data_IF_250054730479
#
_entry.id   IF_250054730479
#
_cell.length_a   1.000
_cell.length_b   1.000
_cell.length_c   1.000
_cell.angle_alpha   90.00
_cell.angle_beta   90.00
_cell.angle_gamma   90.00
#
_symmetry.space_group_name_H-M   'P 1'
#
loop_
_entity.id
_entity.type
_entity.pdbx_description
1 polymer ?
#
# COMPACT_ATOMS: atom_id res chain seq x y z
N UNK A 1 0.53 -7.63 18.46
CA UNK A 1 -0.53 -8.06 17.28
C UNK A 1 0.35 -7.26 16.12
N UNK A 2 -0.19 -7.98 15.03
CA UNK A 2 0.88 -7.37 13.38
C UNK A 2 0.63 -6.59 13.64
N UNK A 3 1.30 -5.38 12.82
CA UNK A 3 0.88 -3.97 12.70
C UNK A 3 0.72 -3.77 10.98
N UNK A 4 -0.12 -3.37 10.21
CA UNK A 4 -0.09 -3.27 8.60
C UNK A 4 -0.69 -1.55 8.26
N UNK A 5 -0.02 -1.33 6.91
CA UNK A 5 -0.18 -0.13 6.28
C UNK A 5 -1.07 -0.13 5.53
N UNK A 6 -2.03 0.37 5.06
CA UNK A 6 -2.85 0.34 3.62
C UNK A 6 -2.34 1.00 2.97
N UNK A 7 -1.93 1.29 1.79
CA UNK A 7 -1.24 1.96 0.77
C UNK A 7 -2.43 1.76 -0.32
N UNK A 8 -2.47 2.92 -1.25
CA UNK A 8 -3.56 3.20 -2.37
C UNK A 8 -4.33 4.24 -2.76
N UNK A 9 -5.00 4.51 -3.66
CA UNK A 9 -5.63 5.56 -3.90
C UNK A 9 -6.47 5.99 -3.01
N UNK A 10 -6.52 7.34 -2.44
CA UNK A 10 -6.96 8.17 -1.00
C UNK A 10 -8.42 8.65 -2.06
N UNK A 11 -8.53 8.29 -3.26
CA UNK A 11 -9.72 8.68 -3.90
C UNK A 11 -11.24 7.60 -3.64
N UNK A 12 -10.37 6.47 -3.16
CA UNK A 12 -11.38 5.39 -3.15
C UNK A 12 -11.47 5.21 -1.60
N UNK A 13 -12.29 5.94 -0.32
CA UNK A 13 -12.11 5.87 1.04
C UNK A 13 -13.16 4.88 1.39
N UNK A 14 -14.24 4.54 0.34
CA UNK A 14 -15.11 3.40 0.80
C UNK A 14 -14.40 2.31 0.78
N UNK A 15 -13.46 1.67 -0.31
CA UNK A 15 -12.42 0.46 -0.33
C UNK A 15 -11.52 0.48 1.29
N UNK A 16 -10.58 1.80 1.13
CA UNK A 16 -9.95 1.43 2.28
C UNK A 16 -10.71 1.57 3.46
N UNK A 17 -11.73 1.60 4.01
CA UNK A 17 -12.73 1.57 4.72
C UNK A 17 -12.72 -0.08 5.00
N UNK A 18 -13.26 -0.25 4.03
CA UNK A 18 -13.77 -1.94 3.59
C UNK A 18 -12.26 -2.78 3.99
N UNK A 19 -11.30 -2.50 3.24
CA UNK A 19 -9.97 -3.30 4.08
C UNK A 19 -9.73 -2.90 5.28
N UNK A 20 -9.65 -2.04 5.75
CA UNK A 20 -9.38 -1.55 6.75
C UNK A 20 -10.06 -2.99 8.21
N UNK A 21 -11.94 -2.96 8.07
CA UNK A 21 -12.52 -3.61 8.61
C UNK A 21 -11.82 -5.19 8.29
N UNK A 22 -12.10 -5.67 7.27
CA UNK A 22 -11.08 -6.77 6.94
C UNK A 22 -9.81 -7.21 7.26
N UNK A 23 -9.09 -6.30 7.77
CA UNK A 23 -7.23 -6.73 8.78
C UNK A 23 -8.08 -6.41 10.10
N UNK A 24 -8.41 -5.58 10.44
CA UNK A 24 -8.99 -5.27 11.86
C UNK A 24 -9.46 -6.73 12.52
N UNK A 25 -10.50 -7.29 11.89
CA UNK A 25 -11.20 -8.71 12.06
C UNK A 25 -10.95 -9.65 12.22
N UNK A 26 -9.50 -9.76 11.08
CA UNK A 26 -8.34 -10.99 11.60
C UNK A 26 -7.30 -10.88 12.42
N UNK A 27 -7.34 -9.57 13.74
CA UNK A 27 -6.82 -9.16 14.69
C UNK A 27 -5.10 -8.31 14.41
N UNK A 28 -5.42 -7.77 12.90
CA UNK A 28 -4.14 -6.88 12.83
C UNK A 28 -4.56 -5.51 13.02
N UNK A 29 -3.77 -4.49 13.29
CA UNK A 29 -3.68 -2.74 13.72
C UNK A 29 -3.36 -2.50 12.70
N UNK A 30 -4.27 -1.46 11.93
CA UNK A 30 -4.06 -0.27 11.15
C UNK A 30 -3.46 0.72 11.66
N UNK A 31 -2.23 0.85 11.08
CA UNK A 31 -1.48 1.89 11.39
C UNK A 31 -1.57 3.39 10.68
N UNK A 32 -1.76 2.71 9.34
CA UNK A 32 -2.06 3.93 8.30
C UNK A 32 -2.43 3.09 7.57
N UNK A 33 -3.70 4.30 6.46
CA UNK A 33 -4.25 3.78 5.35
C UNK A 33 -4.36 5.21 4.58
N UNK A 34 -5.08 5.36 3.14
CA UNK A 34 -4.70 6.46 2.46
C UNK A 34 -6.27 7.41 2.86
N UNK A 35 -5.95 8.58 2.73
CA UNK A 35 -6.69 9.76 3.10
C UNK A 35 -6.53 10.99 2.14
N UNK A 36 -8.03 11.21 2.09
CA UNK A 36 -8.30 12.63 1.39
C UNK A 36 -7.82 13.69 2.23
N UNK A 37 -6.93 14.50 1.55
CA UNK A 37 -6.19 15.99 2.05
C UNK A 37 -7.40 16.83 1.41
N UNK A 38 -8.14 18.01 1.95
CA UNK A 38 -8.72 19.05 1.52
C UNK A 38 -7.77 19.79 0.56
N UNK A 39 -8.35 20.53 -0.26
CA UNK A 39 -7.29 21.27 -1.46
C UNK A 39 -6.73 22.12 -0.69
N UNK A 40 -7.74 22.97 0.17
CA UNK A 40 -7.49 24.22 0.91
C UNK A 40 -6.18 24.19 1.92
N UNK A 41 -6.37 23.13 2.57
CA UNK A 41 -5.27 22.26 3.40
C UNK A 41 -3.79 21.61 3.01
N UNK A 42 -4.19 21.47 1.92
CA UNK A 42 -2.76 20.53 1.01
C UNK A 42 -1.40 21.09 1.35
N UNK A 43 -1.29 22.26 0.77
CA UNK A 43 0.34 22.30 1.62
C UNK A 43 0.80 22.40 2.65
N UNK A 44 -0.33 22.52 3.70
CA UNK A 44 0.17 22.38 4.79
C UNK A 44 0.30 20.89 5.71
N UNK A 45 -1.29 20.40 5.22
CA UNK A 45 -0.99 19.17 5.76
C UNK A 45 0.01 17.52 5.52
N UNK A 46 0.02 17.80 3.81
CA UNK A 46 0.33 16.82 3.18
C UNK A 46 2.16 16.12 3.88
N UNK A 47 2.76 17.65 4.17
CA UNK A 47 4.30 17.14 4.36
C UNK A 47 4.12 15.90 5.82
N UNK A 48 3.35 16.40 6.78
CA UNK A 48 2.52 15.68 7.95
C UNK A 48 2.61 14.61 7.77
N UNK A 49 1.06 14.45 7.04
CA UNK A 49 0.73 13.47 6.68
C UNK A 49 1.87 12.28 5.75
N UNK A 50 2.46 12.71 5.14
CA UNK A 50 3.34 11.63 3.90
C UNK A 50 4.35 11.69 5.03
N UNK A 51 4.99 12.29 6.13
CA UNK A 51 6.13 11.97 6.81
C UNK A 51 5.41 10.81 7.94
N UNK A 52 4.15 10.89 8.28
CA UNK A 52 3.52 10.02 9.36
C UNK A 52 3.14 8.68 8.97
N UNK A 53 2.53 8.65 7.24
CA UNK A 53 2.93 7.56 6.65
C UNK A 53 3.75 6.52 6.58
N UNK A 54 5.16 6.95 5.91
CA UNK A 54 6.84 6.57 5.90
C UNK A 54 6.54 6.29 7.27
N UNK A 55 6.91 7.03 8.09
CA UNK A 55 7.15 6.56 9.81
C UNK A 55 5.88 5.10 9.80
N UNK A 56 4.98 5.39 9.54
CA UNK A 56 3.99 3.72 9.98
C UNK A 56 4.43 2.77 9.37
N UNK A 57 4.65 2.90 8.06
CA UNK A 57 5.75 1.65 7.15
C UNK A 57 6.56 1.55 7.69
N UNK A 58 7.97 2.03 8.43
CA UNK A 58 8.95 1.88 9.08
C UNK A 58 8.48 1.05 10.30
N UNK A 59 7.12 1.03 10.86
CA UNK A 59 7.06 -0.04 11.72
C UNK A 59 5.73 -0.97 11.81
N UNK A 60 5.78 -0.89 10.31
CA UNK A 60 4.62 -1.94 10.08
C UNK A 60 5.33 -3.31 9.82
N UNK A 61 3.98 -4.24 9.99
CA UNK A 61 4.99 -5.58 9.38
C UNK A 61 4.81 -6.09 7.90
N UNK A 62 3.47 -5.72 7.66
CA UNK A 62 2.75 -5.87 6.43
C UNK A 62 2.67 -3.99 5.77
N UNK A 63 3.03 -4.23 4.51
CA UNK A 63 2.42 -3.13 3.57
C UNK A 63 0.82 -3.57 2.48
N UNK A 64 0.13 -3.29 2.46
CA UNK A 64 -1.39 -3.65 1.81
C UNK A 64 -1.38 -3.13 0.58
N UNK A 65 -0.98 -3.39 -0.49
CA UNK A 65 -1.46 -2.24 -1.77
C UNK A 65 -3.12 -2.32 -1.95
N UNK A 66 -3.91 -2.15 -1.48
CA UNK A 66 -5.31 -1.84 -2.03
C UNK A 66 -4.89 -1.51 -3.84
N UNK A 67 -4.69 -2.23 -4.20
CA UNK A 67 -4.84 -1.98 -6.20
C UNK A 67 -6.14 -2.38 -6.40
N UNK A 68 -6.88 -1.82 -6.74
CA UNK A 68 -8.66 -1.62 -6.64
C UNK A 68 -8.63 -1.04 -7.67
N UNK A 69 -9.36 -1.82 -8.40
CA UNK A 69 -10.00 -0.97 -10.05
C UNK A 69 -10.13 0.54 -9.77
N UNK A 70 -9.63 1.32 -10.54
CA UNK A 70 -10.27 2.73 -10.72
C UNK A 70 -9.91 3.39 -12.01
N UNK A 71 -10.79 4.14 -12.72
CA UNK A 71 -11.07 4.73 -14.19
C UNK A 71 -10.49 3.65 -14.89
N UNK A 72 -11.13 2.71 -15.10
CA UNK A 72 -11.02 1.37 -16.22
C UNK A 72 -10.14 0.39 -16.18
N UNK A 73 -9.32 0.77 -14.88
CA UNK A 73 -7.91 0.32 -14.97
C UNK A 73 -7.99 -0.72 -13.90
N UNK A 74 -7.97 -2.28 -14.58
CA UNK A 74 -7.73 -3.39 -13.42
C UNK A 74 -6.71 -3.23 -12.54
N UNK A 75 -6.75 -3.18 -10.87
CA UNK A 75 -5.45 -3.33 -10.26
C UNK A 75 -5.00 -2.07 -10.00
N UNK A 76 -5.17 -0.96 -9.98
CA UNK A 76 -4.82 0.75 -10.40
C UNK A 76 -3.87 0.57 -9.31
N UNK A 77 -2.14 1.50 -9.53
CA UNK A 77 -1.51 2.05 -8.84
C UNK A 77 -0.70 3.33 -9.54
N UNK A 78 -1.18 4.51 -8.59
CA UNK A 78 -1.04 5.44 -8.32
C UNK A 78 0.59 5.97 -8.41
N UNK A 79 1.32 6.92 -8.48
CA UNK A 79 3.06 7.57 -8.35
C UNK A 79 3.04 7.39 -6.70
N UNK A 80 2.12 7.89 -6.14
CA UNK A 80 2.33 7.44 -4.60
C UNK A 80 2.65 6.36 -4.14
N UNK A 81 1.16 5.35 -4.29
CA UNK A 81 1.28 4.20 -3.78
C UNK A 81 2.43 3.45 -4.61
N UNK A 82 3.28 3.55 -5.53
CA UNK A 82 4.39 2.97 -6.21
C UNK A 82 5.40 3.19 -5.23
N UNK A 83 5.50 4.67 -5.14
CA UNK A 83 6.72 5.19 -4.04
C UNK A 83 6.60 4.94 -3.07
N UNK A 84 5.60 4.18 -1.88
CA UNK A 84 5.45 3.35 -1.16
C UNK A 84 6.09 2.30 -1.17
N UNK A 85 5.27 1.33 -1.80
CA UNK A 85 5.73 0.28 -2.10
C UNK A 85 7.54 0.36 -2.68
N UNK A 86 7.86 0.86 -3.61
CA UNK A 86 9.46 0.87 -3.95
C UNK A 86 10.30 1.42 -2.78
N UNK A 87 9.66 1.94 -1.62
CA UNK A 87 10.32 2.45 -0.54
C UNK A 87 10.35 1.54 0.26
N UNK A 88 9.36 0.47 0.20
CA UNK A 88 9.78 -1.12 1.17
C UNK A 88 10.23 -1.53 0.25
N UNK A 89 10.57 -2.03 -1.18
CA UNK A 89 11.38 -3.10 -1.24
C UNK A 89 12.69 -2.68 -1.04
N UNK A 90 13.25 -1.66 -1.41
CA UNK A 90 14.15 -1.28 -0.83
C UNK A 90 14.51 -0.91 -0.02
N UNK A 91 14.38 -0.73 1.06
CA UNK A 91 14.88 -0.83 2.54
C UNK A 91 14.53 -2.25 3.23
N UNK A 92 13.92 -3.12 2.26
CA UNK A 92 14.27 -4.74 2.87
C UNK A 92 15.16 -5.21 1.74
N UNK A 93 15.50 -4.70 0.95
CA UNK A 93 16.73 -5.27 -0.09
C UNK A 93 18.15 -4.82 0.80
N UNK A 94 18.10 -3.71 1.39
CA UNK A 94 19.43 -2.71 2.15
C UNK A 94 18.99 -3.94 3.52
N UNK A 95 18.29 -4.88 3.67
CA UNK A 95 18.05 -5.39 5.74
C UNK A 95 17.92 -4.13 6.42
N UNK A 96 17.57 -3.18 6.36
CA UNK A 96 17.06 -2.20 6.79
C UNK A 96 15.68 -2.75 7.53
N UNK A 97 14.85 -3.37 7.28
CA UNK A 97 13.65 -3.50 7.40
C UNK A 97 12.57 -5.17 6.78
N UNK A 98 11.82 -5.24 7.37
CA UNK A 98 11.63 -7.00 7.16
C UNK A 98 9.88 -6.66 7.47
N UNK A 99 9.49 -5.42 6.01
CA UNK A 99 8.25 -5.33 6.06
C UNK A 99 7.94 -6.15 4.82
N UNK A 100 6.60 -6.66 4.44
CA UNK A 100 6.23 -7.51 3.67
C UNK A 100 5.13 -6.83 2.85
N UNK A 101 5.30 -6.96 1.97
CA UNK A 101 4.74 -6.30 0.32
C UNK A 101 3.61 -7.14 0.00
N UNK A 102 2.15 -7.04 0.46
CA UNK A 102 1.65 -8.15 -0.48
C UNK A 102 0.27 -6.39 -1.31
N UNK A 103 0.18 -7.22 -3.09
CA UNK A 103 -0.87 -6.56 -3.19
C UNK A 103 -2.38 -7.21 -3.27
N UNK A 104 -3.17 -6.82 -3.33
CA UNK A 104 -4.89 -7.08 -3.73
C UNK A 104 -4.92 -7.83 -4.94
N UNK A 105 -4.54 -7.57 -6.00
CA UNK A 105 -4.44 -8.27 -7.47
C UNK A 105 -3.28 -7.54 -7.98
N UNK A 106 -2.50 -8.15 -9.25
CA UNK A 106 -1.36 -8.37 -10.70
C UNK A 106 -2.28 -6.75 -11.15
N UNK A 107 -1.55 -5.55 -11.13
CA UNK A 107 -2.25 -4.72 -11.74
C UNK A 107 -2.07 -4.66 -13.61
N UNK A 108 -2.92 -4.28 -14.30
CA UNK A 108 -2.82 -4.54 -15.17
C UNK A 108 -1.83 -4.05 -16.35
N UNK A 109 -1.41 -4.70 -17.37
CA UNK A 109 -0.54 -3.52 -18.28
C UNK A 109 -0.41 -2.27 -18.67
N UNK A 110 -1.67 -1.75 -18.66
CA UNK A 110 -1.39 -0.17 -18.50
C UNK A 110 -1.15 0.76 -17.67
N UNK A 111 -0.89 0.13 -16.67
CA UNK A 111 -0.53 1.12 -14.40
C UNK A 111 1.28 0.62 -15.23
N UNK A 112 1.75 2.25 -15.54
CA UNK A 112 2.69 2.69 -15.77
C UNK A 112 4.03 1.76 -14.64
N UNK A 113 3.99 1.51 -13.62
CA UNK A 113 4.79 0.17 -12.70
C UNK A 113 4.52 -0.95 -13.11
N UNK A 114 3.50 -1.27 -14.58
CA UNK A 114 3.30 -2.67 -14.10
C UNK A 114 4.64 -3.66 -14.12
N UNK A 115 5.58 -3.37 -15.09
CA UNK A 115 6.73 -4.08 -15.89
C UNK A 115 7.22 -4.28 -14.54
N UNK A 116 7.78 -3.05 -13.58
CA UNK A 116 8.59 -3.56 -12.40
C UNK A 116 7.73 -3.99 -11.62
N UNK A 117 6.32 -3.82 -11.03
CA UNK A 117 5.84 -4.50 -10.38
C UNK A 117 5.58 -6.17 -10.65
N UNK A 118 5.44 -6.74 -11.65
CA UNK A 118 5.25 -8.01 -12.28
C UNK A 118 7.00 -9.15 -12.31
N UNK A 119 8.06 -8.02 -12.71
CA UNK A 119 9.57 -8.28 -11.55
C UNK A 119 9.76 -8.91 -10.46
N UNK A 120 9.22 -7.63 -9.46
CA UNK A 120 9.00 -8.05 -8.11
C UNK A 120 8.35 -8.82 -7.64
N UNK A 121 6.94 -9.72 -8.40
CA UNK A 121 6.46 -10.35 -8.03
C UNK A 121 6.72 -11.70 -8.54
N UNK A 122 7.54 -12.09 -9.37
CA UNK A 122 8.72 -12.67 -10.12
C UNK A 122 9.60 -13.59 -8.97
N UNK A 123 10.32 -11.98 -8.42
CA UNK A 123 11.70 -12.39 -7.61
C UNK A 123 10.78 -12.80 -6.15
N UNK A 124 9.80 -12.87 -6.28
CA UNK A 124 9.52 -12.93 -4.31
C UNK A 124 8.94 -11.53 -3.59
N UNK A 125 9.56 -10.80 -3.61
CA UNK A 125 9.45 -9.40 -3.23
C UNK A 125 8.50 -9.06 -3.08
N UNK A 126 7.25 -9.05 -4.02
CA UNK A 126 5.68 -8.52 -3.88
C UNK A 126 5.36 -9.77 -3.40
N UNK A 127 4.30 -9.89 -2.88
CA UNK A 127 3.63 -11.04 -2.94
C UNK A 127 1.62 -10.56 -3.09
N UNK A 128 1.31 -11.27 -4.07
CA UNK A 128 -0.47 -11.55 -3.96
C UNK A 128 -1.43 -11.82 -2.81
N UNK A 129 -2.49 -11.41 -2.38
CA UNK A 129 -2.97 -11.16 -1.36
C UNK A 129 -3.50 -12.84 -1.22
N UNK A 130 -3.77 -13.56 -0.09
CA UNK A 130 -3.94 -15.03 0.31
C UNK A 130 -4.37 -15.11 0.90
N UNK A 131 -5.82 -14.86 1.08
CA UNK A 131 -7.13 -14.63 2.26
C UNK A 131 -7.05 -15.90 3.31
N UNK A 132 -6.55 -16.78 2.94
CA UNK A 132 -6.41 -18.16 3.79
C UNK A 132 -4.78 -18.17 4.55
N UNK A 133 -4.02 -17.05 4.21
CA UNK A 133 -2.41 -16.91 4.97
C UNK A 133 -2.47 -15.53 5.92
N UNK A 134 -3.55 -14.81 5.77
CA UNK A 134 -3.99 -13.89 6.80
C UNK A 134 -4.99 -14.02 7.80
#
# INVERSE_FOLDING_TARGET
MKKIVIAGSASLQDRATHWEQFWKSRGYTVTASPREISRELYQEEYPAIHAGFYAALNDANIVFIMNEDKNGISGYIGAETFAELAYVVANRLLGKQQVRAILLKMPESRVQSYEEIKLWHQLGWVQLLDITKV
#
